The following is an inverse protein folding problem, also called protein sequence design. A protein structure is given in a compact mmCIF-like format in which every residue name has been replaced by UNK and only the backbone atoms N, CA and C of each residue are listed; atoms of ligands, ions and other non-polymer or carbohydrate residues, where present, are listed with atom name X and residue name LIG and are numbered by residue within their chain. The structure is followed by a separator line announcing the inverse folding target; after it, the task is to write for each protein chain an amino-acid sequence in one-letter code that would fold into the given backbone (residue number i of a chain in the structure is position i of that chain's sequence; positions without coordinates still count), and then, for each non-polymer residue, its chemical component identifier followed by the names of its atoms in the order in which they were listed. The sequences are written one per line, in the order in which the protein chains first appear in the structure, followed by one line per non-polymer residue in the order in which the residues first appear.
data_IF_792530351796
#
_entry.id   IF_792530351796
#
_cell.length_a   1.000
_cell.length_b   1.000
_cell.length_c   1.000
_cell.angle_alpha   90.00
_cell.angle_beta   90.00
_cell.angle_gamma   90.00
#
_symmetry.space_group_name_H-M   'P 1'
#
loop_
_entity.id
_entity.type
_entity.pdbx_description
1 polymer ?
#
# COMPACT_ATOMS: atom_id res chain seq x y z
N UNK A 1 19.35 6.88 16.89
CA UNK A 1 18.08 5.70 16.24
C UNK A 1 18.41 5.95 14.96
N UNK A 2 18.76 5.13 14.47
CA UNK A 2 19.05 5.04 13.15
C UNK A 2 18.04 4.81 12.31
N UNK A 3 17.74 5.77 11.22
CA UNK A 3 16.70 6.35 10.40
C UNK A 3 16.58 5.02 9.85
N UNK A 4 15.70 4.15 9.80
CA UNK A 4 15.78 3.05 9.16
C UNK A 4 14.02 3.13 8.12
N UNK A 5 14.67 3.87 7.38
CA UNK A 5 13.73 4.34 6.60
C UNK A 5 13.21 2.96 5.43
N UNK A 6 12.07 2.37 5.48
CA UNK A 6 11.48 1.06 4.73
C UNK A 6 12.11 1.38 3.03
N UNK A 7 11.48 2.78 2.46
CA UNK A 7 11.85 2.79 1.18
C UNK A 7 10.27 3.45 0.30
N UNK A 8 9.44 4.22 1.09
CA UNK A 8 8.66 4.72 0.92
C UNK A 8 8.44 6.21 0.66
N UNK A 9 9.85 6.60 0.90
CA UNK A 9 10.14 7.92 1.09
C UNK A 9 10.67 8.30 -0.78
N UNK A 10 10.24 9.44 -1.38
CA UNK A 10 10.80 10.03 -2.65
C UNK A 10 12.47 10.32 -2.55
N UNK A 11 12.86 10.06 -3.85
CA UNK A 11 13.99 10.80 -3.86
C UNK A 11 15.28 9.49 -3.42
N UNK A 12 15.11 8.64 -2.65
CA UNK A 12 16.47 8.14 -1.68
C UNK A 12 16.24 6.70 -3.12
N UNK A 13 18.07 6.15 -3.02
CA UNK A 13 18.64 5.22 -3.48
C UNK A 13 17.81 3.90 -3.05
N UNK A 14 17.31 3.79 -2.06
CA UNK A 14 16.84 2.27 -1.93
C UNK A 14 14.78 2.92 -2.12
N UNK A 15 14.54 2.72 -3.06
CA UNK A 15 13.08 3.16 -2.97
C UNK A 15 12.30 2.13 -3.20
N UNK A 16 11.18 1.38 -2.98
CA UNK A 16 10.64 0.66 -2.93
C UNK A 16 9.61 0.88 -4.14
N UNK A 17 9.68 -0.23 -5.15
CA UNK A 17 9.03 0.33 -6.27
C UNK A 17 7.22 0.68 -6.35
N UNK A 18 6.66 1.23 -7.53
CA UNK A 18 5.22 1.86 -7.12
C UNK A 18 4.20 0.91 -6.84
N UNK A 19 4.64 -0.05 -7.27
CA UNK A 19 4.13 -1.35 -7.05
C UNK A 19 3.66 -1.54 -5.65
N UNK A 20 4.53 -0.93 -4.68
CA UNK A 20 4.60 -1.39 -3.04
C UNK A 20 3.73 -0.64 -2.82
N UNK A 21 2.92 0.11 -3.63
CA UNK A 21 1.41 1.22 -3.09
C UNK A 21 0.34 1.16 -3.58
N UNK A 22 -0.65 0.24 -2.76
CA UNK A 22 -2.30 0.10 -3.27
C UNK A 22 -3.16 0.89 -2.57
N UNK A 23 -4.37 0.84 -2.77
CA UNK A 23 -5.44 1.70 -2.00
C UNK A 23 -6.64 0.64 -2.19
N UNK A 24 -7.96 1.26 -0.85
CA UNK A 24 -9.32 0.43 -1.10
C UNK A 24 -10.23 1.62 -2.21
N UNK A 25 -9.38 2.42 -3.11
CA UNK A 25 -10.48 2.74 -3.67
C UNK A 25 -9.73 2.73 -5.44
N UNK A 26 -11.06 2.79 -6.30
CA UNK A 26 -10.83 2.33 -7.54
C UNK A 26 -11.07 3.33 -8.46
N UNK A 27 -11.34 4.27 -8.73
CA UNK A 27 -11.19 5.58 -9.01
C UNK A 27 -10.46 7.17 -9.02
N UNK A 28 -9.14 6.98 -9.86
CA UNK A 28 -8.19 8.04 -9.20
C UNK A 28 -8.93 9.49 -10.59
N UNK A 29 -8.37 10.76 -9.60
CA UNK A 29 -7.98 11.52 -9.97
C UNK A 29 -6.46 11.29 -10.45
N UNK A 30 -6.09 11.90 -11.51
CA UNK A 30 -4.56 11.17 -11.82
C UNK A 30 -3.62 12.24 -10.71
N UNK A 31 -4.14 12.89 -9.70
CA UNK A 31 -3.03 13.44 -8.46
C UNK A 31 -3.82 13.07 -7.47
N UNK A 32 -3.85 11.61 -7.04
CA UNK A 32 -4.53 10.31 -6.19
C UNK A 32 -3.91 9.70 -5.75
N UNK A 33 -3.18 8.64 -7.20
CA UNK A 33 -2.49 7.81 -7.23
C UNK A 33 -1.75 7.34 -6.01
N UNK A 34 -1.48 5.77 -5.66
CA UNK A 34 -0.93 5.24 -3.98
C UNK A 34 0.22 5.99 -4.25
N UNK A 35 1.13 5.82 -5.35
CA UNK A 35 2.54 6.37 -5.41
C UNK A 35 2.98 7.43 -5.30
N UNK A 36 1.89 8.79 -5.14
CA UNK A 36 1.93 9.71 -4.72
C UNK A 36 2.11 9.71 -3.32
N UNK A 37 1.86 8.67 -2.00
CA UNK A 37 2.05 9.14 -0.88
C UNK A 37 2.86 8.80 -0.20
N UNK A 38 4.39 8.81 -1.06
CA UNK A 38 5.21 8.80 -0.64
C UNK A 38 5.94 10.20 -0.09
N UNK A 39 6.48 9.84 0.99
CA UNK A 39 6.98 10.94 1.73
C UNK A 39 8.19 11.68 1.25
N UNK A 40 7.96 12.88 1.33
CA UNK A 40 8.75 14.12 0.67
C UNK A 40 8.66 14.33 -1.10
N UNK A 41 7.52 13.39 -1.25
CA UNK A 41 7.46 13.87 -3.07
C UNK A 41 6.89 15.08 -3.49
N UNK A 42 7.96 15.92 -3.84
CA UNK A 42 7.12 17.28 -4.31
C UNK A 42 5.82 17.12 -4.94
N UNK A 43 4.85 18.40 -4.01
CA UNK A 43 3.64 18.45 -5.08
C UNK A 43 2.38 17.31 -5.29
N UNK A 44 2.78 16.55 -5.00
CA UNK A 44 1.96 15.14 -5.30
C UNK A 44 1.93 14.56 -3.66
N UNK A 45 0.13 14.19 -3.48
CA UNK A 45 0.00 13.63 -2.45
C UNK A 45 -1.04 12.11 -2.79
N UNK A 46 -1.01 11.17 -2.51
CA UNK A 46 -2.48 10.20 -2.15
C UNK A 46 -3.47 10.60 -1.69
N UNK A 47 -4.93 10.49 -1.98
CA UNK A 47 -6.12 11.03 -1.73
C UNK A 47 -6.78 9.62 -2.04
N UNK A 48 -8.08 8.88 -0.91
CA UNK A 48 -8.89 8.41 -1.74
C UNK A 48 -9.72 9.02 -2.74
N UNK A 49 -10.93 8.35 -3.55
CA UNK A 49 -11.30 8.62 -4.52
C UNK A 49 -12.81 9.27 -3.51
N UNK A 50 -12.94 8.70 -2.33
CA UNK A 50 -14.96 8.89 -1.72
C UNK A 50 -13.56 9.33 -0.17
N UNK A 51 -14.52 9.93 0.50
CA UNK A 51 -14.09 10.62 2.09
C UNK A 51 -15.11 10.33 3.25
N UNK A 52 -16.12 10.05 2.56
CA UNK A 52 -17.30 9.42 3.28
C UNK A 52 -17.33 8.24 4.62
N UNK A 53 -16.37 6.80 3.02
CA UNK A 53 -16.14 6.17 3.96
C UNK A 53 -14.44 5.70 4.59
N UNK A 54 -14.81 4.77 5.37
CA UNK A 54 -13.35 4.42 6.08
C UNK A 54 -12.25 4.09 4.38
N UNK A 55 -10.97 4.55 4.17
CA UNK A 55 -10.12 4.21 3.03
C UNK A 55 -8.91 3.90 3.84
N UNK A 56 -8.17 3.10 2.94
CA UNK A 56 -6.55 3.15 3.69
C UNK A 56 -5.80 3.07 1.95
N UNK A 57 -4.73 3.92 2.54
CA UNK A 57 -2.71 3.78 1.88
C UNK A 57 -2.47 2.55 2.72
N UNK A 58 -2.28 1.10 1.30
CA UNK A 58 -1.88 -0.06 1.64
C UNK A 58 -0.39 -0.23 0.86
N UNK A 59 0.10 -0.31 1.77
CA UNK A 59 1.91 -0.56 1.40
C UNK A 59 2.45 -1.69 2.04
N UNK A 60 2.60 -2.81 0.54
CA UNK A 60 3.46 -4.02 0.49
C UNK A 60 5.23 -4.01 0.53
N UNK A 61 5.18 -4.44 1.72
CA UNK A 61 6.61 -5.00 1.84
C UNK A 61 6.96 -6.50 0.93
N UNK A 62 8.14 -6.17 0.59
CA UNK A 62 8.63 -7.53 -0.09
C UNK A 62 8.99 -8.66 0.73
N UNK A 63 9.51 -8.40 2.08
CA UNK A 63 8.82 -9.54 3.05
C UNK A 63 8.66 -8.96 4.63
N UNK A 64 8.83 -10.02 5.32
CA UNK A 64 8.57 -8.85 6.87
C UNK A 64 9.47 -8.05 7.56
N UNK A 65 9.11 -7.38 7.90
CA UNK A 65 9.72 -6.15 8.88
C UNK A 65 8.94 -6.19 9.94
N UNK A 66 10.34 -5.69 10.86
CA UNK A 66 9.60 -5.23 12.22
C UNK A 66 9.57 -3.70 12.27
N UNK A 67 8.73 -3.60 12.07
CA UNK A 67 8.11 -1.81 12.09
C UNK A 67 7.58 -1.48 13.24
N UNK A 68 8.48 0.03 13.40
CA UNK A 68 8.37 0.30 14.90
C UNK A 68 7.88 1.73 14.86
N UNK A 69 7.73 2.36 14.03
CA UNK A 69 7.58 3.95 13.22
C UNK A 69 7.15 3.76 11.92
N UNK A 70 5.74 5.10 12.33
CA UNK A 70 5.53 5.74 10.53
C UNK A 70 5.53 7.14 10.62
N UNK A 71 5.80 7.43 9.68
CA UNK A 71 5.92 9.29 9.45
C UNK A 71 4.99 9.15 8.90
N UNK A 72 4.53 10.28 9.24
CA UNK A 72 3.57 10.57 8.10
C UNK A 72 3.44 12.52 7.86
N UNK A 73 2.70 12.68 6.63
CA UNK A 73 2.83 13.94 6.29
C UNK A 73 0.88 14.07 5.48
N UNK A 74 -0.03 15.28 6.14
CA UNK A 74 -1.42 15.24 5.73
C UNK A 74 -1.84 16.64 4.84
N UNK A 75 -2.53 16.49 4.04
CA UNK A 75 -3.01 18.03 3.81
C UNK A 75 -4.57 17.71 3.51
N UNK A 76 -5.31 18.67 3.82
CA UNK A 76 -6.99 19.00 3.70
C UNK A 76 -6.74 19.06 1.86
N UNK A 77 -8.29 19.03 0.95
CA UNK A 77 -7.90 19.96 -0.20
C UNK A 77 -7.99 21.53 -0.42
N UNK A 78 -8.83 22.37 0.95
CA UNK A 78 -8.86 23.60 0.76
C UNK A 78 -7.13 24.16 1.57
N UNK A 79 -7.02 25.36 1.51
CA UNK A 79 -5.74 25.95 2.21
C UNK A 79 -5.46 25.81 3.32
N UNK A 80 -6.57 25.43 4.22
CA UNK A 80 -6.52 25.70 5.52
C UNK A 80 -5.68 24.48 6.48
N UNK A 81 -4.51 25.36 6.94
CA UNK A 81 -3.78 24.54 7.75
C UNK A 81 -3.92 24.37 9.02
N UNK A 82 -4.91 24.58 9.39
CA UNK A 82 -5.88 24.21 10.74
C UNK A 82 -6.62 22.96 11.08
N UNK A 83 -5.88 22.05 10.46
CA UNK A 83 -7.04 20.56 11.14
C UNK A 83 -6.42 19.62 11.62
N UNK A 84 -7.06 18.62 12.20
CA UNK A 84 -6.44 17.06 12.80
C UNK A 84 -6.46 16.04 11.98
N UNK A 85 -6.05 15.19 11.11
CA UNK A 85 -6.16 14.06 10.82
C UNK A 85 -6.05 12.51 11.37
N UNK A 86 -6.65 11.64 11.46
CA UNK A 86 -6.58 10.70 11.95
C UNK A 86 -6.44 9.29 11.68
N UNK A 87 -5.71 8.63 11.79
CA UNK A 87 -4.96 6.82 11.49
C UNK A 87 -4.98 5.86 11.86
N UNK A 88 -5.65 4.24 11.65
CA UNK A 88 -5.10 3.60 12.96
C UNK A 88 -4.31 2.64 11.12
N UNK A 89 -3.50 1.69 12.27
CA UNK A 89 -2.62 0.83 11.81
C UNK A 89 -3.52 -0.92 11.67
N UNK A 90 -3.69 -1.19 10.76
CA UNK A 90 -3.75 -2.59 10.26
C UNK A 90 -2.62 -3.42 9.53
N UNK A 91 -2.46 -4.74 9.85
CA UNK A 91 -1.27 -5.12 9.31
C UNK A 91 -1.45 -6.83 8.97
N UNK A 92 -1.26 -7.85 8.11
CA UNK A 92 -0.91 -8.96 7.64
C UNK A 92 0.38 -9.04 7.39
N UNK A 93 0.71 -10.55 7.42
CA UNK A 93 2.13 -11.35 6.79
C UNK A 93 1.77 -11.96 5.73
N UNK A 94 0.63 -11.95 5.38
CA UNK A 94 0.44 -13.28 4.67
C UNK A 94 -1.44 -12.46 3.42
N UNK A 95 -1.48 -11.53 3.73
CA UNK A 95 -2.76 -11.14 3.47
C UNK A 95 -3.92 -11.62 3.33
N UNK A 96 -4.26 -13.20 4.15
CA UNK A 96 -5.13 -13.49 4.65
C UNK A 96 -5.59 -13.28 5.87
N UNK A 97 -4.37 -12.84 6.58
CA UNK A 97 -4.88 -12.68 8.17
C UNK A 97 -4.77 -11.17 8.54
N UNK A 98 -5.71 -10.58 8.94
CA UNK A 98 -5.61 -9.23 9.23
C UNK A 98 -5.40 -9.19 11.06
N UNK A 99 -4.52 -8.02 11.40
CA UNK A 99 -4.46 -7.91 12.95
C UNK A 99 -4.51 -6.38 12.77
N UNK A 100 -5.09 -5.79 14.00
CA UNK A 100 -5.04 -4.36 14.17
C UNK A 100 -4.31 -4.31 15.23
N UNK A 101 -3.19 -3.27 15.03
CA UNK A 101 -2.24 -2.46 16.05
C UNK A 101 -2.81 -2.29 17.31
N UNK A 102 -3.90 -1.30 17.51
CA UNK A 102 -4.50 -0.72 18.30
C UNK A 102 -5.98 -0.44 18.40
N UNK A 103 -7.09 -1.10 18.33
CA UNK A 103 -8.31 -1.19 18.15
C UNK A 103 -9.09 0.39 18.67
N UNK A 104 -8.45 0.88 19.54
CA UNK A 104 -9.16 2.09 20.73
C UNK A 104 -8.34 2.82 20.25
N UNK A 105 -7.15 2.79 19.44
CA UNK A 105 -6.62 4.07 19.37
C UNK A 105 -6.30 4.39 17.82
N UNK A 106 -6.03 6.06 17.51
CA UNK A 106 -5.85 6.77 16.49
C UNK A 106 -4.81 7.30 16.37
N UNK A 107 -3.30 7.46 15.66
CA UNK A 107 -2.69 8.72 15.05
C UNK A 107 -3.44 9.67 14.84
N UNK A 108 -3.06 10.95 15.72
CA UNK A 108 -3.15 12.44 14.89
C UNK A 108 -1.87 12.95 14.48
N UNK A 109 -2.31 13.60 13.23
CA UNK A 109 -1.17 14.24 12.42
C UNK A 109 -1.91 15.39 11.78
N UNK A 110 -1.08 16.17 10.90
CA UNK A 110 -1.59 17.87 10.11
C UNK A 110 -0.62 18.00 8.82
N UNK A 111 -0.58 18.95 8.42
CA UNK A 111 0.28 19.51 7.37
C UNK A 111 1.93 19.13 7.79
N UNK A 112 2.48 19.01 9.25
CA UNK A 112 3.64 18.53 9.59
C UNK A 112 4.02 17.56 9.26
N UNK A 113 5.32 17.31 8.79
CA UNK A 113 5.51 16.09 9.20
C UNK A 113 5.62 15.12 10.80
N UNK A 114 5.17 14.40 10.93
CA UNK A 114 4.92 13.36 12.08
C UNK A 114 5.10 12.23 12.41
N UNK A 115 6.24 11.96 12.95
CA UNK A 115 6.64 10.48 13.36
C UNK A 115 6.14 9.94 14.36
N UNK A 116 5.35 8.95 14.63
CA UNK A 116 4.21 8.23 15.37
C UNK A 116 5.60 6.93 15.58
N UNK A 117 6.13 6.89 17.30
CA UNK A 117 6.49 5.43 17.18
C UNK A 117 5.05 4.21 17.40
N UNK A 118 5.61 3.37 17.30
CA UNK A 118 4.63 2.04 17.69
C UNK A 118 5.47 2.13 19.45
N UNK A 119 4.38 1.82 20.31
CA UNK A 119 5.26 1.19 21.83
C UNK A 119 5.35 -0.08 21.27
N UNK A 120 4.54 -0.67 20.67
CA UNK A 120 5.25 -2.81 20.05
C UNK A 120 5.51 -2.20 18.73
N UNK A 121 6.99 -2.93 18.58
CA UNK A 121 7.02 -3.51 16.81
C UNK A 121 6.05 -4.49 16.26
N UNK A 122 5.35 -4.25 14.85
CA UNK A 122 4.69 -4.76 14.46
C UNK A 122 5.48 -5.68 13.44
N UNK A 123 5.62 -7.35 13.53
CA UNK A 123 5.54 -7.84 12.37
C UNK A 123 4.84 -7.74 11.02
N UNK A 124 5.27 -7.70 10.05
CA UNK A 124 4.69 -7.37 9.11
C UNK A 124 5.31 -7.15 7.18
N UNK A 125 4.15 -7.88 6.88
CA UNK A 125 4.82 -7.96 5.24
C UNK A 125 3.96 -6.72 4.28
N UNK A 126 2.46 -6.25 4.98
CA UNK A 126 1.39 -5.55 4.58
C UNK A 126 1.11 -4.68 5.48
N UNK A 127 0.91 -3.57 5.18
CA UNK A 127 0.28 -2.51 6.16
C UNK A 127 -0.41 -1.81 5.65
N UNK A 128 -1.23 -1.43 5.98
CA UNK A 128 -2.80 -0.50 5.97
C UNK A 128 -2.77 1.31 6.98
N UNK A 129 -2.36 2.01 6.64
CA UNK A 129 -2.86 3.17 6.81
C UNK A 129 -3.85 3.23 6.81
N UNK A 130 -5.01 3.50 7.65
CA UNK A 130 -6.61 3.39 7.19
C UNK A 130 -7.17 4.87 8.80
N UNK A 131 -7.85 5.32 7.30
CA UNK A 131 -8.74 6.51 7.97
C UNK A 131 -10.40 6.32 8.42
N UNK A 132 -10.71 6.70 9.20
CA UNK A 132 -11.92 6.86 9.51
C UNK A 132 -13.00 7.34 8.55
N UNK A 133 -12.41 8.07 7.58
CA UNK A 133 -13.62 8.65 6.89
C UNK A 133 -13.85 9.98 7.59
N UNK A 134 -15.49 10.04 6.60
CA UNK A 134 -15.92 11.37 7.59
C UNK A 134 -15.52 12.86 7.74
N UNK A 135 -14.54 13.14 6.87
CA UNK A 135 -13.73 14.56 6.63
C UNK A 135 -14.67 15.52 5.35
N UNK A 136 -14.46 16.83 6.28
CA UNK A 136 -15.32 17.75 5.81
C UNK A 136 -14.74 17.96 4.63
N UNK A 137 -13.61 17.39 4.36
CA UNK A 137 -13.07 17.73 3.02
C UNK A 137 -11.90 16.80 2.53
N UNK A 138 -11.65 16.73 1.08
CA UNK A 138 -11.12 15.76 0.46
C UNK A 138 -9.18 15.13 1.61
N UNK A 139 -9.04 14.53 2.20
CA UNK A 139 -7.56 14.00 2.87
C UNK A 139 -6.95 14.01 1.97
N UNK A 140 -5.81 14.05 1.86
CA UNK A 140 -4.38 13.79 1.68
C UNK A 140 -3.31 13.56 2.22
N UNK A 141 -2.45 12.33 2.04
CA UNK A 141 -1.43 11.52 2.80
C UNK A 141 -0.42 11.46 1.63
N UNK A 142 0.53 11.15 2.66
CA UNK A 142 1.97 10.55 2.25
C UNK A 142 2.70 10.32 3.60
N UNK A 143 3.45 8.72 3.04
CA UNK A 143 4.11 8.27 4.76
C UNK A 143 5.32 7.74 4.03
N UNK A 144 5.98 7.10 5.44
CA UNK A 144 6.93 6.34 4.82
C UNK A 144 6.91 5.42 6.39
N UNK A 145 6.91 4.38 5.99
CA UNK A 145 7.32 3.48 7.37
C UNK A 145 8.77 2.90 8.13
N UNK A 146 9.27 2.95 9.08
CA UNK A 146 10.37 2.98 9.95
C UNK A 146 10.35 1.31 10.33
N UNK A 147 11.39 0.42 10.17
CA UNK A 147 11.44 -0.63 10.62
C UNK A 147 12.68 -1.29 9.90
N UNK A 148 13.14 -2.75 10.64
CA UNK A 148 14.06 -3.52 10.18
C UNK A 148 13.96 -5.09 9.32
N UNK A 149 14.14 -5.24 8.34
CA UNK A 149 14.02 -6.73 7.83
C UNK A 149 14.32 -7.84 9.35
N UNK A 150 12.87 -8.69 9.29
CA UNK A 150 13.44 -9.60 10.16
C UNK A 150 14.34 -10.76 9.83
N UNK A 151 15.03 -11.02 10.78
CA UNK A 151 16.58 -11.98 10.28
C UNK A 151 16.47 -13.54 9.76
N UNK A 152 15.08 -13.94 9.84
CA UNK A 152 14.56 -14.84 8.39
C UNK A 152 14.28 -14.29 7.03
N UNK A 153 14.47 -13.77 6.76
CA UNK A 153 14.71 -12.86 5.34
C UNK A 153 15.67 -11.97 4.61
N UNK A 154 17.09 -12.00 5.97
CA UNK A 154 17.92 -10.91 5.69
C UNK A 154 18.68 -11.46 4.51
N UNK A 155 18.42 -13.34 4.03
CA UNK A 155 19.38 -14.14 3.34
C UNK A 155 18.85 -14.64 1.98
N UNK A 156 17.66 -13.94 1.76
CA UNK A 156 16.76 -14.06 0.34
C UNK A 156 16.82 -12.74 -0.35
N UNK A 157 16.60 -11.66 0.04
CA UNK A 157 16.83 -10.92 -0.77
C UNK A 157 16.79 -9.12 -0.12
N UNK A 158 17.90 -8.88 -0.60
CA UNK A 158 18.43 -7.97 -0.44
C UNK A 158 17.96 -6.07 -1.06
N UNK A 159 16.90 -6.88 -2.42
CA UNK A 159 16.22 -5.70 -2.92
C UNK A 159 14.96 -6.54 -3.69
N UNK A 160 13.63 -6.65 -3.58
CA UNK A 160 12.41 -6.91 -4.20
C UNK A 160 12.43 -6.67 -5.84
N UNK A 161 12.79 -7.86 -6.35
CA UNK A 161 12.08 -7.72 -7.95
C UNK A 161 10.71 -8.49 -8.44
N UNK A 162 9.82 -7.38 -8.81
CA UNK A 162 8.49 -7.73 -9.26
C UNK A 162 8.72 -8.85 -10.45
N UNK A 163 8.27 -10.32 -9.96
CA UNK A 163 7.77 -11.21 -10.39
C UNK A 163 7.00 -11.39 -12.01
N UNK A 164 7.19 -9.89 -12.68
CA UNK A 164 6.91 -9.98 -13.86
C UNK A 164 5.30 -9.81 -13.94
N UNK A 165 4.62 -9.57 -12.95
CA UNK A 165 2.39 -9.76 -12.83
C UNK A 165 1.85 -8.69 -13.28
N UNK A 166 2.88 -7.07 -13.47
CA UNK A 166 2.20 -5.79 -13.64
C UNK A 166 2.42 -5.95 -15.25
N UNK A 167 1.01 -5.18 -15.90
CA UNK A 167 1.24 -4.83 -17.17
C UNK A 167 1.44 -4.11 -17.64
N UNK A 168 3.15 -3.32 -17.21
CA UNK A 168 4.55 -2.73 -17.11
C UNK A 168 5.57 -3.11 -17.31
N UNK A 169 5.52 -4.63 -16.63
CA UNK A 169 6.76 -5.00 -16.05
C UNK A 169 7.87 -5.00 -17.38
N UNK A 170 9.08 -4.91 -17.44
CA UNK A 170 9.90 -5.17 -18.03
C UNK A 170 10.29 -6.42 -18.49
N UNK A 171 10.30 -7.33 -17.76
CA UNK A 171 10.95 -9.04 -17.76
C UNK A 171 9.20 -9.51 -17.32
N UNK A 172 7.90 -9.34 -18.10
CA UNK A 172 6.36 -9.78 -17.77
C UNK A 172 6.59 -11.29 -17.95
N UNK A 173 5.60 -12.04 -16.89
CA UNK A 173 5.35 -13.24 -16.96
C UNK A 173 4.35 -13.39 -18.05
N UNK A 174 4.45 -14.33 -18.83
CA UNK A 174 3.92 -14.24 -20.39
C UNK A 174 2.04 -14.68 -19.88
N UNK A 175 1.47 -13.96 -20.90
CA UNK A 175 -0.43 -14.15 -20.48
C UNK A 175 -0.35 -15.90 -20.55
N UNK A 176 -0.24 -16.62 -21.00
CA UNK A 176 0.17 -18.20 -21.16
C UNK A 176 -0.14 -18.88 -19.94
N UNK A 177 0.91 -17.87 -19.20
CA UNK A 177 1.31 -18.65 -17.56
C UNK A 177 0.24 -18.09 -16.66
N UNK A 178 -1.17 -17.44 -17.46
CA UNK A 178 -2.05 -16.92 -16.02
C UNK A 178 -3.67 -17.64 -16.67
N UNK A 179 -3.38 -18.68 -15.96
CA UNK A 179 -4.63 -19.67 -15.53
C UNK A 179 -6.06 -19.47 -14.92
N UNK A 180 -7.38 -19.18 -14.77
CA UNK A 180 -7.90 -19.38 -14.23
C UNK A 180 -9.62 -20.21 -13.97
N UNK A 181 -9.64 -20.83 -12.93
CA UNK A 181 -11.05 -21.34 -12.46
C UNK A 181 -11.97 -20.48 -13.92
N UNK A 182 -12.30 -19.90 -13.81
CA UNK A 182 -13.58 -19.35 -14.80
C UNK A 182 -12.90 -17.95 -16.13
N UNK A 183 -13.44 -18.38 -17.08
CA UNK A 183 -12.82 -17.32 -18.29
C UNK A 183 -14.17 -16.02 -18.68
N UNK A 184 -15.28 -15.41 -17.99
CA UNK A 184 -15.89 -14.85 -17.69
C UNK A 184 -15.29 -13.60 -18.22
N UNK A 185 -14.01 -13.28 -18.21
CA UNK A 185 -12.73 -12.25 -18.32
C UNK A 185 -11.06 -13.27 -18.97
N UNK A 186 -10.87 -12.12 -19.39
CA UNK A 186 -9.22 -12.49 -20.15
C UNK A 186 -8.46 -12.70 -18.92
N UNK A 187 -7.91 -13.72 -18.67
CA UNK A 187 -6.75 -13.85 -17.66
C UNK A 187 -5.83 -13.01 -17.43
N UNK A 188 -5.27 -12.38 -17.95
CA UNK A 188 -4.57 -11.24 -18.69
C UNK A 188 -4.92 -10.04 -17.77
N UNK A 189 -6.27 -9.86 -17.50
CA UNK A 189 -6.93 -9.06 -16.46
C UNK A 189 -6.45 -8.85 -15.47
N UNK A 190 -6.13 -9.74 -15.06
CA UNK A 190 -5.61 -9.95 -13.60
C UNK A 190 -4.26 -8.88 -13.43
N UNK A 191 -3.32 -8.42 -14.08
CA UNK A 191 -2.34 -8.03 -14.26
C UNK A 191 -2.56 -6.73 -13.40
N UNK A 192 -1.63 -6.09 -12.42
CA UNK A 192 -1.46 -4.85 -12.07
C UNK A 192 -1.11 -3.68 -12.52
N UNK A 193 -1.65 -3.27 -12.54
CA UNK A 193 -2.27 -1.77 -13.73
C UNK A 193 -2.35 -1.89 -15.00
N UNK A 194 -3.19 -3.19 -14.98
CA UNK A 194 -4.32 -3.17 -16.28
C UNK A 194 -5.46 -2.25 -16.13
N UNK A 195 -5.81 -1.64 -17.94
CA UNK A 195 -7.10 -0.50 -17.53
C UNK A 195 -8.25 -1.72 -17.19
N UNK A 196 -8.45 -3.01 -17.07
CA UNK A 196 -9.09 -4.00 -17.19
C UNK A 196 -8.78 -4.97 -15.81
N UNK A 197 -10.33 -5.60 -15.34
CA UNK A 197 -9.80 -6.35 -14.51
C UNK A 197 -10.20 -7.58 -14.72
N UNK A 198 -9.44 -8.98 -13.94
CA UNK A 198 -10.13 -10.28 -13.49
C UNK A 198 -11.55 -10.53 -13.29
N UNK A 199 -12.31 -11.04 -13.40
CA UNK A 199 -13.79 -11.12 -12.62
C UNK A 199 -13.87 -12.31 -12.84
N UNK A 200 -13.82 -13.29 -11.72
CA UNK A 200 -15.37 -14.08 -11.59
C UNK A 200 -16.71 -14.31 -11.78
N UNK A 201 -17.15 -15.74 -12.10
CA UNK A 201 -18.47 -15.04 -12.46
C UNK A 201 -19.59 -15.04 -10.80
N UNK A 202 -19.97 -14.42 -10.39
CA UNK A 202 -20.95 -14.37 -9.43
C UNK A 202 -21.66 -15.51 -8.96
N UNK A 203 -22.34 -16.15 -9.89
CA UNK A 203 -22.82 -17.41 -9.35
C UNK A 203 -22.02 -18.83 -8.66
N UNK A 204 -20.50 -18.75 -8.30
CA UNK A 204 -19.70 -19.93 -7.81
C UNK A 204 -19.20 -19.14 -6.86
N UNK A 205 -18.80 -19.86 -6.11
CA UNK A 205 -18.13 -19.39 -5.03
C UNK A 205 -16.34 -19.97 -5.38
N UNK A 206 -15.47 -19.94 -4.47
CA UNK A 206 -13.90 -20.33 -4.70
C UNK A 206 -13.14 -20.08 -6.40
N UNK A 207 -13.82 -19.04 -6.61
CA UNK A 207 -13.27 -18.85 -8.16
C UNK A 207 -11.20 -18.47 -7.87
N UNK A 208 -10.51 -19.06 -8.41
CA UNK A 208 -8.93 -18.33 -8.66
C UNK A 208 -8.62 -18.45 -9.98
N UNK A 209 -7.47 -17.46 -9.35
CA UNK A 209 -6.58 -17.40 -10.72
C UNK A 209 -5.16 -18.22 -10.02
N UNK A 210 -4.28 -18.80 -11.10
CA UNK A 210 -3.18 -19.59 -11.16
C UNK A 210 -2.21 -18.67 -11.77
N UNK A 211 -1.05 -18.61 -11.82
CA UNK A 211 0.63 -17.78 -12.33
C UNK A 211 1.46 -19.09 -12.23
N UNK A 212 2.08 -19.48 -13.46
CA UNK A 212 2.93 -20.44 -13.56
C UNK A 212 3.87 -19.80 -13.60
N UNK A 213 5.17 -19.94 -12.57
CA UNK A 213 6.43 -18.87 -12.68
C UNK A 213 7.79 -19.52 -13.09
N UNK A 214 6.83 -20.86 -13.94
CA UNK A 214 8.03 -21.46 -15.18
C UNK A 214 9.00 -22.13 -13.99
N UNK A 215 8.93 -23.17 -13.90
CA UNK A 215 9.69 -24.51 -13.22
C UNK A 215 10.51 -25.14 -14.60
#
# INVERSE_FOLDING_TARGET
LVNEDIGFQYGKSATLPDESLTTSSDQFDQAGYPHNGRLYKPWKFWSPSYYDEPFYLELILVQNYYIFAASVHGRLSTSNNNFTMEFSISYSENYATWKQYNPNFRFKFNNIIEKHTLVKSIEARIVRIKFPGNYDEMPYLKVELHGVITEKSSAYCRKPHPLGLSSQAEHGIPDQSITASSISSQTSYARLRNSRFWCGPRSRPNQWISVDLGH
#
